data_IF_930156026635
#
_entry.id   IF_930156026635
#
_cell.length_a   1.000
_cell.length_b   1.000
_cell.length_c   1.000
_cell.angle_alpha   90.00
_cell.angle_beta   90.00
_cell.angle_gamma   90.00
#
_symmetry.space_group_name_H-M   'P 1'
#
loop_
_entity.id
_entity.type
_entity.pdbx_description
1 polymer ?
#
# COMPACT_ATOMS: atom_id res chain seq x y z
N UNK A 1 29.27 34.95 -41.64
CA UNK A 1 29.10 34.74 -41.39
C UNK A 1 28.75 33.94 -40.88
N UNK A 2 28.66 33.74 -40.72
CA UNK A 2 28.35 33.80 -40.03
C UNK A 2 28.50 32.45 -40.17
N UNK A 3 28.22 32.57 -39.90
CA UNK A 3 28.45 31.67 -39.66
C UNK A 3 27.74 31.03 -39.42
N UNK A 4 27.87 31.02 -38.83
CA UNK A 4 27.52 30.49 -38.31
C UNK A 4 26.99 29.53 -37.74
N UNK A 5 26.71 30.33 -37.83
CA UNK A 5 26.40 29.52 -37.35
C UNK A 5 25.66 28.65 -36.67
N UNK A 6 26.02 28.63 -36.60
CA UNK A 6 25.78 28.41 -36.51
C UNK A 6 25.19 27.69 -35.75
N UNK A 7 25.00 27.92 -35.31
CA UNK A 7 24.86 27.12 -35.22
C UNK A 7 24.46 26.39 -34.65
N UNK A 8 24.36 26.68 -34.70
CA UNK A 8 23.75 26.40 -33.98
C UNK A 8 23.48 25.48 -33.57
N UNK A 9 23.57 25.42 -33.41
CA UNK A 9 23.29 25.35 -32.73
C UNK A 9 22.95 24.38 -32.56
N UNK A 10 22.99 24.36 -32.62
CA UNK A 10 22.61 23.83 -32.07
C UNK A 10 22.45 22.94 -31.53
N UNK A 11 21.79 23.27 -31.38
CA UNK A 11 21.76 22.78 -31.07
C UNK A 11 21.02 22.55 -30.36
N UNK A 12 21.14 22.22 -30.04
CA UNK A 12 20.87 22.07 -30.06
C UNK A 12 20.25 21.28 -28.80
N UNK A 13 19.92 21.37 -28.76
CA UNK A 13 20.09 20.98 -28.36
C UNK A 13 19.43 20.23 -27.98
N UNK A 14 19.33 20.24 -27.74
CA UNK A 14 19.26 19.55 -27.53
C UNK A 14 18.67 18.98 -27.06
N UNK A 15 18.51 19.11 -26.52
CA UNK A 15 18.30 18.93 -26.19
C UNK A 15 17.50 18.54 -25.78
N UNK A 16 17.89 18.11 -25.68
CA UNK A 16 17.72 18.19 -25.34
C UNK A 16 17.27 17.64 -25.00
N UNK A 17 17.39 17.80 -25.52
CA UNK A 17 16.99 17.59 -25.04
C UNK A 17 16.40 17.21 -24.55
N UNK A 18 16.74 16.99 -24.25
CA UNK A 18 16.47 16.47 -23.83
C UNK A 18 16.40 16.25 -23.46
N UNK A 19 16.14 16.09 -23.44
CA UNK A 19 15.79 15.23 -23.40
C UNK A 19 16.27 15.00 -22.70
N UNK A 20 15.91 14.89 -22.37
CA UNK A 20 16.13 14.32 -22.37
C UNK A 20 15.68 13.64 -21.98
N UNK A 21 15.79 13.99 -22.07
CA UNK A 21 15.75 13.07 -21.82
C UNK A 21 15.55 13.38 -20.68
N UNK A 22 15.45 12.61 -21.40
CA UNK A 22 15.35 12.09 -20.84
C UNK A 22 15.75 11.93 -20.54
N UNK A 23 15.89 11.64 -20.37
CA UNK A 23 15.52 11.25 -20.10
C UNK A 23 15.52 10.92 -19.78
N UNK A 24 16.03 10.55 -19.72
CA UNK A 24 15.91 9.92 -19.48
C UNK A 24 15.98 10.07 -18.94
N UNK A 25 16.06 9.80 -19.12
CA UNK A 25 15.82 9.11 -18.81
C UNK A 25 15.54 8.66 -17.93
N UNK A 26 15.33 8.45 -18.04
CA UNK A 26 15.14 7.78 -17.58
C UNK A 26 15.18 7.43 -17.05
N UNK A 27 15.57 7.48 -17.03
CA UNK A 27 14.98 7.51 -16.21
C UNK A 27 14.48 6.89 -15.61
N UNK A 28 15.06 6.40 -15.57
CA UNK A 28 14.23 5.91 -15.12
C UNK A 28 14.52 5.71 -14.37
N UNK A 29 14.85 5.06 -14.40
CA UNK A 29 14.31 4.70 -13.55
C UNK A 29 14.09 4.72 -12.14
N UNK A 30 14.00 5.15 -11.95
CA UNK A 30 13.28 5.53 -11.27
C UNK A 30 11.84 4.65 -10.99
N UNK A 31 11.60 4.50 -11.38
CA UNK A 31 10.50 3.45 -11.63
C UNK A 31 10.30 2.99 -10.68
N UNK A 32 11.41 1.69 -9.94
CA UNK A 32 11.33 0.91 -9.15
C UNK A 32 10.35 1.48 -7.60
N UNK A 33 10.95 2.75 -7.83
CA UNK A 33 10.81 3.49 -6.59
C UNK A 33 8.86 4.17 -6.44
N UNK A 34 8.46 4.05 -7.57
CA UNK A 34 7.28 4.26 -7.73
C UNK A 34 5.81 3.34 -7.13
N UNK A 35 6.96 1.99 -7.62
CA UNK A 35 5.65 0.54 -7.02
C UNK A 35 5.48 0.27 -6.03
N UNK A 36 6.87 0.70 -5.56
CA UNK A 36 7.23 0.67 -4.06
C UNK A 36 5.82 2.08 -3.43
N UNK A 37 5.77 3.07 -3.71
CA UNK A 37 4.84 3.66 -2.94
C UNK A 37 2.93 3.21 -3.47
N UNK A 38 2.64 2.82 -4.20
CA UNK A 38 1.60 1.98 -4.82
C UNK A 38 0.59 2.20 -3.22
N UNK A 39 -0.82 2.48 -3.63
CA UNK A 39 -2.13 2.39 -2.92
C UNK A 39 -2.75 1.19 -3.22
N UNK A 40 -2.70 0.29 -2.31
CA UNK A 40 -3.31 -0.88 -2.04
C UNK A 40 -4.62 -1.15 -1.91
N UNK A 41 -5.81 -1.58 -2.21
CA UNK A 41 -7.32 -1.36 -1.69
C UNK A 41 -7.16 -2.96 -1.41
N UNK A 42 -8.29 -3.50 -0.25
CA UNK A 42 -8.31 -4.70 0.08
C UNK A 42 -9.66 -4.57 0.80
N UNK A 43 -10.72 -5.17 0.29
CA UNK A 43 -11.85 -5.85 0.52
C UNK A 43 -11.65 -6.56 1.31
N UNK A 44 -12.25 -6.44 2.69
CA UNK A 44 -12.06 -7.80 3.80
C UNK A 44 -13.74 -7.87 4.55
N UNK A 45 -13.72 -8.93 4.78
CA UNK A 45 -14.67 -9.42 5.56
C UNK A 45 -14.37 -9.87 6.80
N UNK A 46 -14.94 -9.31 8.44
CA UNK A 46 -15.10 -9.86 9.33
C UNK A 46 -15.94 -10.58 9.90
N UNK A 47 -16.07 -11.59 10.14
CA UNK A 47 -17.22 -13.06 10.97
C UNK A 47 -16.66 -13.43 11.93
N UNK A 48 -17.26 -14.04 12.66
CA UNK A 48 -16.81 -15.41 13.24
C UNK A 48 -16.36 -16.55 12.77
N UNK A 49 -15.79 -16.80 12.85
CA UNK A 49 -14.48 -16.40 13.84
C UNK A 49 -13.62 -16.11 12.40
N UNK A 50 -12.82 -15.28 11.75
CA UNK A 50 -12.19 -15.29 10.80
C UNK A 50 -12.06 -14.04 9.78
N UNK A 51 -11.37 -13.66 9.62
CA UNK A 51 -10.88 -12.74 8.37
C UNK A 51 -11.14 -12.99 7.04
N UNK A 52 -11.15 -12.46 5.97
CA UNK A 52 -11.62 -12.69 4.87
C UNK A 52 -10.95 -11.90 3.90
N UNK A 53 -10.14 -11.77 3.35
CA UNK A 53 -8.99 -12.49 3.16
C UNK A 53 -7.95 -13.02 4.74
N UNK A 54 -6.96 -13.73 4.94
CA UNK A 54 -6.62 -13.97 6.77
C UNK A 54 -5.17 -13.85 6.37
N UNK A 55 -4.61 -13.62 4.63
CA UNK A 55 -3.44 -13.32 4.45
C UNK A 55 -3.15 -12.02 3.74
N UNK A 56 -2.13 -11.44 3.57
CA UNK A 56 -2.16 -10.17 2.53
C UNK A 56 -0.92 -10.20 2.42
N UNK A 57 -0.43 -9.50 1.10
CA UNK A 57 0.93 -9.57 0.93
C UNK A 57 1.15 -8.05 0.51
N UNK A 58 1.62 -7.39 0.44
CA UNK A 58 2.11 -6.02 -0.09
C UNK A 58 4.01 -6.01 0.21
N UNK A 59 3.89 -4.29 -0.31
CA UNK A 59 5.34 -4.45 -0.61
C UNK A 59 5.80 -3.21 0.66
N UNK A 60 6.97 -3.20 0.58
CA UNK A 60 7.30 -2.08 1.31
C UNK A 60 7.01 -0.88 0.89
N UNK A 61 6.61 -0.10 1.84
CA UNK A 61 5.89 1.24 1.50
C UNK A 61 5.25 1.42 1.02
N UNK A 62 3.84 0.07 0.64
CA UNK A 62 2.88 0.71 -0.26
C UNK A 62 1.70 0.96 1.17
N UNK A 63 1.40 2.16 0.59
CA UNK A 63 0.15 2.64 1.72
C UNK A 63 -1.30 1.53 1.46
N UNK A 64 -1.55 0.59 2.57
CA UNK A 64 -2.97 0.26 2.66
C UNK A 64 -4.17 0.34 3.07
N UNK A 65 -4.53 0.21 2.40
CA UNK A 65 -6.61 0.48 2.63
C UNK A 65 -7.45 -1.06 2.63
N UNK A 66 -7.48 -0.86 4.00
CA UNK A 66 -8.40 -2.06 3.97
C UNK A 66 -10.24 -1.51 4.26
N UNK A 67 -10.47 -1.83 3.65
CA UNK A 67 -12.54 -1.69 3.54
C UNK A 67 -12.74 -2.93 4.24
N UNK A 68 -13.04 -2.69 5.47
CA UNK A 68 -13.21 -4.26 6.54
C UNK A 68 -14.76 -4.23 6.87
N UNK A 69 -16.15 -5.02 6.19
CA UNK A 69 -17.26 -5.45 6.41
C UNK A 69 -17.16 -6.44 7.33
N UNK A 70 -17.68 -5.92 8.59
CA UNK A 70 -18.22 -7.04 9.61
C UNK A 70 -19.62 -6.82 9.67
N UNK A 71 -20.21 -8.28 9.66
CA UNK A 71 -20.59 -9.07 8.93
C UNK A 71 -22.02 -9.34 9.68
N UNK A 72 -21.56 -9.93 11.13
CA UNK A 72 -22.36 -10.56 11.91
C UNK A 72 -22.57 -9.57 13.23
N UNK A 73 -21.15 -9.86 14.15
CA UNK A 73 -21.14 -9.46 15.56
C UNK A 73 -19.88 -7.95 15.47
N UNK A 74 -20.07 -7.20 16.38
CA UNK A 74 -18.88 -6.27 16.35
C UNK A 74 -17.33 -7.18 16.30
N UNK A 75 -16.74 -6.62 15.76
CA UNK A 75 -14.99 -7.23 15.90
C UNK A 75 -14.02 -6.14 15.95
N UNK A 76 -12.71 -6.19 15.60
CA UNK A 76 -12.09 -4.94 15.91
C UNK A 76 -10.68 -5.61 15.13
N UNK A 77 -9.75 -4.93 14.88
CA UNK A 77 -8.27 -5.36 14.47
C UNK A 77 -7.74 -4.52 15.04
N UNK A 78 -6.13 -5.22 15.44
CA UNK A 78 -5.00 -4.66 16.14
C UNK A 78 -4.07 -5.08 15.18
N UNK A 79 -2.73 -4.13 14.63
CA UNK A 79 -1.80 -4.33 14.21
C UNK A 79 -1.04 -3.25 14.67
N UNK A 80 -0.30 -3.35 16.13
CA UNK A 80 -0.10 -2.76 16.80
C UNK A 80 1.72 -1.96 15.82
N UNK A 81 2.31 -2.87 15.18
CA UNK A 81 3.37 -2.46 14.56
C UNK A 81 3.37 -1.67 13.56
N UNK A 82 1.97 -1.09 12.94
CA UNK A 82 1.17 -0.55 11.53
C UNK A 82 0.45 0.74 12.49
N UNK A 83 0.01 0.71 13.71
CA UNK A 83 -0.74 1.44 14.17
C UNK A 83 -1.88 1.53 14.41
N UNK A 84 -2.59 0.33 13.89
CA UNK A 84 -3.70 -0.54 13.57
C UNK A 84 -4.90 -0.95 14.67
N UNK A 85 -5.82 0.09 15.49
CA UNK A 85 -6.54 -0.77 16.79
C UNK A 85 -7.68 -0.26 16.68
N UNK A 86 -8.62 -0.67 15.58
CA UNK A 86 -9.66 -0.29 15.37
C UNK A 86 -11.08 -1.33 15.77
N UNK A 87 -12.39 -0.81 15.96
CA UNK A 87 -13.16 -1.29 16.36
C UNK A 87 -14.35 -1.46 14.83
N UNK A 88 -14.41 -2.91 14.42
CA UNK A 88 -15.11 -3.21 13.26
C UNK A 88 -16.88 -3.28 13.79
N UNK A 89 -17.69 -2.29 14.03
CA UNK A 89 -18.87 -2.45 13.77
C UNK A 89 -19.40 -3.46 13.14
N UNK A 90 -20.71 -4.00 13.64
CA UNK A 90 -21.65 -5.31 12.77
C UNK A 90 -22.03 -4.02 12.16
N UNK A 91 -22.48 -4.47 10.82
CA UNK A 91 -23.53 -4.15 9.92
C UNK A 91 -22.64 -3.00 9.17
N UNK A 92 -21.39 -2.60 9.46
CA UNK A 92 -20.80 -1.31 8.75
C UNK A 92 -19.68 -1.96 8.25
N UNK A 93 -18.95 -1.32 7.44
CA UNK A 93 -17.34 -1.24 6.57
C UNK A 93 -16.94 -0.06 7.42
N UNK A 94 -15.75 -0.72 7.66
CA UNK A 94 -14.61 0.24 8.46
C UNK A 94 -13.63 0.86 7.70
N UNK A 95 -13.14 1.33 7.09
CA UNK A 95 -12.06 2.06 6.64
C UNK A 95 -10.91 2.00 7.47
N UNK A 96 -9.18 1.16 6.78
CA UNK A 96 -8.22 1.25 7.81
C UNK A 96 -6.87 1.42 6.86
N UNK A 97 -6.63 2.41 7.32
CA UNK A 97 -5.44 3.01 6.55
C UNK A 97 -3.69 2.81 7.31
N UNK A 98 -2.76 2.43 6.35
CA UNK A 98 -1.63 2.55 7.05
C UNK A 98 -0.64 2.53 5.90
N UNK A 99 0.58 2.71 6.33
CA UNK A 99 1.74 2.38 5.27
C UNK A 99 2.54 1.25 5.56
N UNK A 100 3.15 0.50 4.96
CA UNK A 100 3.90 -0.88 5.38
C UNK A 100 5.40 -0.17 5.32
N UNK A 101 5.86 0.44 6.21
CA UNK A 101 6.95 0.59 6.01
C UNK A 101 7.95 -0.67 6.87
N UNK A 102 7.64 -1.46 7.02
CA UNK A 102 8.80 -2.70 7.40
C UNK A 102 8.50 -4.05 6.62
N UNK A 103 9.32 -4.71 6.53
CA UNK A 103 9.19 -5.69 5.58
C UNK A 103 8.92 -6.71 6.89
N UNK A 104 8.45 -8.25 6.70
CA UNK A 104 8.30 -9.16 7.32
C UNK A 104 7.31 -9.43 7.61
N UNK A 105 6.46 -10.41 8.32
CA UNK A 105 5.44 -11.06 8.62
C UNK A 105 4.84 -10.66 9.90
N UNK A 106 3.58 -10.12 10.09
CA UNK A 106 3.18 -9.32 10.87
C UNK A 106 1.53 -10.14 11.02
N UNK A 107 1.44 -10.47 12.41
CA UNK A 107 0.04 -11.06 12.61
C UNK A 107 -0.88 -10.04 13.34
N UNK A 108 -2.05 -9.69 12.11
CA UNK A 108 -3.44 -9.08 12.50
C UNK A 108 -4.58 -9.89 13.88
N UNK A 109 -5.25 -9.21 14.21
CA UNK A 109 -6.04 -10.08 15.46
C UNK A 109 -7.15 -8.90 15.30
N UNK A 110 -8.82 -10.13 15.87
CA UNK A 110 -9.17 -9.46 16.53
C UNK A 110 -9.19 -8.83 18.07
N UNK A 111 -9.03 -7.74 18.13
CA UNK A 111 -9.03 -6.85 19.08
C UNK A 111 -10.06 -6.83 20.00
N UNK A 112 -11.42 -6.83 19.66
CA UNK A 112 -12.61 -6.96 20.39
C UNK A 112 -13.36 -8.45 20.26
N UNK A 113 -13.49 -8.50 21.95
CA UNK A 113 -14.49 -9.99 22.15
C UNK A 113 -15.37 -10.17 21.09
N UNK A 114 -15.75 -10.94 20.74
CA UNK A 114 -16.54 -11.71 19.43
C UNK A 114 -16.81 -13.17 20.12
N UNK A 115 -16.56 -13.58 20.84
CA UNK A 115 -17.39 -14.57 20.64
C UNK A 115 -16.50 -15.77 21.31
N UNK A 116 -16.50 -17.14 21.17
CA UNK A 116 -15.76 -17.96 21.53
C UNK A 116 -14.90 -18.37 20.87
N UNK A 117 -14.77 -18.08 19.80
CA UNK A 117 -13.18 -18.05 19.03
C UNK A 117 -12.22 -17.08 18.48
N UNK A 118 -12.97 -15.88 19.53
CA UNK A 118 -12.10 -14.54 19.48
C UNK A 118 -11.17 -14.92 19.22
N UNK A 119 -9.90 -15.68 20.45
CA UNK A 119 -8.65 -16.27 20.29
C UNK A 119 -8.23 -16.47 18.79
N UNK A 120 -8.85 -17.08 18.26
CA UNK A 120 -8.17 -17.82 16.61
C UNK A 120 -8.30 -17.30 15.77
N UNK A 121 -9.31 -15.81 16.17
CA UNK A 121 -9.59 -14.96 14.62
C UNK A 121 -8.28 -13.94 14.49
N UNK A 122 -7.52 -14.49 13.22
CA UNK A 122 -5.93 -14.18 13.38
C UNK A 122 -5.87 -13.76 12.28
N UNK A 123 -5.34 -13.02 11.27
CA UNK A 123 -4.28 -13.07 9.84
C UNK A 123 -2.95 -12.94 10.00
N UNK A 124 -2.33 -12.79 8.78
CA UNK A 124 -1.11 -12.25 8.30
C UNK A 124 -1.20 -11.03 7.38
N UNK A 125 0.00 -10.46 7.66
CA UNK A 125 0.48 -9.38 6.82
C UNK A 125 1.73 -9.45 6.37
N UNK A 126 2.07 -9.69 5.22
CA UNK A 126 3.25 -10.20 4.82
C UNK A 126 3.42 -8.86 3.92
N UNK A 127 4.57 -8.61 4.27
CA UNK A 127 5.24 -7.12 3.86
C UNK A 127 7.06 -7.52 3.32
N UNK A 128 6.56 -7.36 1.53
CA UNK A 128 8.40 -7.94 1.25
C UNK A 128 9.22 -6.62 0.67
#
# INVERSE_FOLDING_TARGET
GCNHKTSDQNNNQVQQPGVIDISDENHVIDVDDSSANDIVEINMIAKQWVFEPDVITVNKGDTVNLHINSIDVDHGIGLATFGVDEKLEAGKVTDVEFVADKVGTFTFFCNVMCGQGHREMTGQLIVK
#
